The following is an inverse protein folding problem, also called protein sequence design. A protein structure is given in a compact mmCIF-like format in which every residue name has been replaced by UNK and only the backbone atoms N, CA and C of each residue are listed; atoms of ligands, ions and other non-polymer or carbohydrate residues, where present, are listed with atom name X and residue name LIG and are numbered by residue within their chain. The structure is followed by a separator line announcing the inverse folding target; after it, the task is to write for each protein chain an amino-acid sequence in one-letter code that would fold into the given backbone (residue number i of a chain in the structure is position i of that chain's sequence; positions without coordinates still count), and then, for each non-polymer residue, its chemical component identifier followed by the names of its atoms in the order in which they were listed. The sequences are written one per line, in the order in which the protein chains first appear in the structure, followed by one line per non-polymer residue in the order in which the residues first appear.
data_IF_121845486268
#
_entry.id   IF_121845486268
#
_cell.length_a   1.000
_cell.length_b   1.000
_cell.length_c   1.000
_cell.angle_alpha   90.00
_cell.angle_beta   90.00
_cell.angle_gamma   90.00
#
_symmetry.space_group_name_H-M   'P 1'
#
loop_
_entity.id
_entity.type
_entity.pdbx_description
1 polymer ?
#
# COMPACT_ATOMS: atom_id res chain seq x y z
N UNK A 1 11.54 -7.96 -13.79
CA UNK A 1 12.88 -8.81 -13.46
C UNK A 1 13.41 -8.69 -11.67
N UNK A 2 12.38 -9.21 -11.22
CA UNK A 2 12.60 -9.18 -9.84
C UNK A 2 12.23 -10.61 -9.31
N UNK A 3 13.08 -11.45 -8.66
CA UNK A 3 13.67 -12.15 -7.70
C UNK A 3 12.31 -12.48 -6.28
N UNK A 4 11.17 -11.54 -6.83
CA UNK A 4 9.99 -11.82 -5.81
C UNK A 4 10.34 -10.38 -4.71
N UNK A 5 9.30 -9.86 -3.64
CA UNK A 5 9.51 -8.87 -3.18
C UNK A 5 10.50 -8.60 -1.70
N UNK A 6 10.97 -7.61 -1.85
CA UNK A 6 11.47 -7.70 -0.90
C UNK A 6 11.01 -6.58 0.31
N UNK A 7 11.53 -6.69 1.75
CA UNK A 7 10.71 -5.89 2.49
C UNK A 7 11.18 -4.53 2.86
N UNK A 8 12.26 -4.03 1.88
CA UNK A 8 12.27 -2.81 1.40
C UNK A 8 12.73 -2.44 0.49
N UNK A 9 12.23 -0.88 -0.03
CA UNK A 9 12.91 -0.52 -1.07
C UNK A 9 14.81 -0.94 -1.64
N UNK A 10 15.31 -1.45 -2.34
CA UNK A 10 16.45 -1.35 -1.99
C UNK A 10 17.15 -0.13 -2.65
N UNK A 11 16.64 0.65 -3.68
CA UNK A 11 17.05 2.47 -3.81
C UNK A 11 17.24 3.00 -2.82
N UNK A 12 16.61 2.87 -1.25
CA UNK A 12 16.72 3.50 -0.35
C UNK A 12 17.31 2.74 0.86
N UNK A 13 17.18 1.02 1.16
CA UNK A 13 17.66 0.16 1.75
C UNK A 13 18.79 -0.29 1.13
N UNK A 14 20.06 -0.45 2.03
CA UNK A 14 21.00 -1.15 1.11
C UNK A 14 20.77 -2.94 1.21
N UNK A 15 20.78 -3.71 0.73
CA UNK A 15 20.62 -5.47 0.43
C UNK A 15 19.19 -5.15 1.42
N UNK A 16 18.27 -5.05 1.03
CA UNK A 16 17.03 -5.24 1.31
C UNK A 16 16.54 -6.96 1.65
N UNK A 17 16.15 -7.70 2.67
CA UNK A 17 15.92 -8.90 2.65
C UNK A 17 14.29 -9.22 2.14
N UNK A 18 14.45 -10.70 1.13
CA UNK A 18 13.39 -11.17 0.30
C UNK A 18 12.40 -11.68 1.27
N UNK A 19 10.91 -11.74 0.72
CA UNK A 19 10.19 -11.71 1.52
C UNK A 19 9.96 -13.38 0.55
N UNK A 20 9.67 -14.29 1.44
CA UNK A 20 9.24 -15.96 1.31
C UNK A 20 7.77 -16.01 0.48
N UNK A 21 7.54 -15.05 1.49
CA UNK A 21 5.69 -15.58 1.66
C UNK A 21 4.70 -14.04 1.76
N UNK A 22 3.58 -13.77 1.32
CA UNK A 22 3.00 -12.48 1.60
C UNK A 22 1.41 -12.79 1.48
N UNK A 23 0.28 -12.82 2.23
CA UNK A 23 -0.79 -12.72 2.54
C UNK A 23 -1.45 -11.50 1.15
N UNK A 24 -2.32 -11.72 0.70
CA UNK A 24 -3.00 -10.67 -0.33
C UNK A 24 -2.85 -9.55 0.71
N UNK A 25 -4.04 -9.43 1.49
CA UNK A 25 -4.23 -8.06 2.70
C UNK A 25 -2.85 -7.61 3.18
N UNK A 26 -1.71 -8.07 3.43
CA UNK A 26 -0.38 -7.56 3.61
C UNK A 26 0.07 -6.89 1.90
N UNK A 27 0.03 -7.39 1.19
CA UNK A 27 0.45 -6.83 -0.04
C UNK A 27 -0.24 -5.65 -0.55
N UNK A 28 -1.54 -5.25 -0.37
CA UNK A 28 -2.11 -4.51 -0.85
C UNK A 28 -1.97 -3.24 0.22
N UNK A 29 -1.47 -3.69 1.49
CA UNK A 29 -1.41 -2.23 2.27
C UNK A 29 -0.06 -1.98 1.82
N UNK A 30 1.26 -2.48 0.99
CA UNK A 30 2.22 -2.55 0.74
C UNK A 30 2.03 -1.64 -0.51
N UNK A 31 1.67 -1.71 -1.08
CA UNK A 31 1.39 -1.03 -2.84
C UNK A 31 0.32 -0.15 -2.44
N UNK A 32 -0.39 -0.20 -1.61
CA UNK A 32 -1.17 1.44 -0.95
C UNK A 32 -0.21 2.14 -0.81
N UNK A 33 0.83 1.51 -0.18
CA UNK A 33 2.26 2.84 0.13
C UNK A 33 3.29 3.40 -0.82
N UNK A 34 2.63 2.80 -2.05
CA UNK A 34 3.50 2.56 -3.16
C UNK A 34 4.74 1.55 -3.62
N UNK A 35 4.50 0.57 -3.18
CA UNK A 35 5.12 -0.51 -3.47
C UNK A 35 4.63 -0.77 -4.66
N UNK A 36 4.43 -0.24 -5.88
CA UNK A 36 4.18 -0.92 -7.50
C UNK A 36 5.06 -2.11 -7.88
N UNK A 37 4.54 -3.16 -7.86
CA UNK A 37 5.10 -4.48 -8.10
C UNK A 37 4.00 -5.49 -8.48
N UNK A 38 2.33 -5.39 -8.74
CA UNK A 38 1.51 -5.42 -9.45
C UNK A 38 0.76 -4.83 -9.43
N UNK A 39 -0.09 -5.00 -10.78
CA UNK A 39 -2.06 -4.23 -10.64
C UNK A 39 -2.32 -4.68 -9.93
N UNK A 40 -3.72 -4.13 -9.22
CA UNK A 40 -4.85 -4.69 -8.55
C UNK A 40 -5.42 -5.41 -8.99
N UNK A 41 -5.82 -5.40 -10.70
CA UNK A 41 -6.73 -5.87 -11.54
C UNK A 41 -6.04 -7.25 -11.97
N UNK A 42 -4.82 -7.35 -11.62
CA UNK A 42 -4.73 -8.59 -12.28
C UNK A 42 -4.57 -9.28 -11.07
N UNK A 43 -4.82 -9.18 -9.60
CA UNK A 43 -4.81 -9.72 -8.80
C UNK A 43 -6.24 -10.24 -8.09
N UNK A 44 -7.14 -9.40 -8.70
CA UNK A 44 -8.67 -10.31 -8.34
C UNK A 44 -9.30 -11.13 -8.27
N UNK A 45 -8.96 -11.75 -10.03
CA UNK A 45 -9.51 -13.14 -10.00
C UNK A 45 -9.04 -13.99 -9.83
N UNK A 46 -7.34 -14.41 -9.56
CA UNK A 46 -6.69 -15.31 -8.84
C UNK A 46 -7.19 -15.45 -7.72
N UNK A 47 -7.49 -14.26 -6.49
CA UNK A 47 -7.44 -14.60 -4.84
C UNK A 47 -9.13 -14.39 -4.97
N UNK A 48 -9.71 -14.34 -6.17
CA UNK A 48 -11.34 -14.72 -5.80
C UNK A 48 -11.57 -16.43 -5.92
N UNK A 49 -10.51 -16.66 -6.72
CA UNK A 49 -10.60 -18.37 -6.91
C UNK A 49 -9.71 -19.12 -5.97
N UNK A 50 -8.87 -18.39 -5.22
CA UNK A 50 -8.52 -18.92 -3.82
C UNK A 50 -6.73 -19.64 -4.38
N UNK A 51 -6.48 -18.97 -5.37
CA UNK A 51 -5.61 -19.53 -6.05
C UNK A 51 -4.14 -18.76 -5.15
N UNK A 52 -2.79 -19.46 -5.13
CA UNK A 52 -1.70 -18.94 -4.66
C UNK A 52 -1.17 -17.71 -6.28
N UNK A 53 -0.38 -16.79 -5.60
CA UNK A 53 0.42 -16.41 -6.83
C UNK A 53 1.94 -16.75 -6.46
N UNK A 54 2.91 -16.93 -7.62
CA UNK A 54 4.02 -17.00 -7.10
C UNK A 54 4.59 -15.97 -8.09
N UNK A 55 5.41 -15.18 -7.41
CA UNK A 55 6.37 -13.83 -8.32
C UNK A 55 7.94 -14.68 -8.59
N UNK A 56 7.92 -14.53 -9.59
CA UNK A 56 9.53 -15.48 -9.82
C UNK A 56 10.70 -14.43 -10.70
N UNK A 57 11.59 -13.97 -10.97
CA UNK A 57 12.27 -13.82 -12.12
C UNK A 57 12.79 -14.97 -13.25
N UNK A 58 11.90 -14.73 -14.17
CA UNK A 58 12.41 -15.39 -15.78
C UNK A 58 13.77 -15.70 -15.99
N UNK A 59 14.57 -14.51 -15.49
CA UNK A 59 16.39 -14.57 -15.79
C UNK A 59 16.81 -15.27 -14.62
N UNK A 60 16.16 -15.86 -13.24
CA UNK A 60 16.72 -16.89 -12.47
C UNK A 60 15.86 -17.29 -11.85
N UNK A 61 15.43 -18.28 -13.28
CA UNK A 61 14.11 -19.28 -12.30
C UNK A 61 14.67 -20.29 -11.47
N UNK A 62 16.21 -20.58 -10.57
CA UNK A 62 15.98 -21.06 -9.67
C UNK A 62 15.86 -20.26 -8.79
N UNK A 63 15.46 -19.08 -8.23
CA UNK A 63 15.17 -18.28 -7.07
C UNK A 63 13.69 -18.84 -6.71
N UNK A 64 13.84 -18.67 -5.34
CA UNK A 64 12.09 -19.17 -5.24
C UNK A 64 11.35 -18.13 -5.19
N UNK A 65 11.43 -16.97 -5.41
CA UNK A 65 10.82 -15.91 -5.50
C UNK A 65 9.64 -15.74 -4.03
N UNK A 66 8.70 -14.99 -4.40
CA UNK A 66 7.76 -14.52 -3.67
C UNK A 66 6.36 -15.27 -3.51
N UNK A 67 6.16 -15.80 -2.62
CA UNK A 67 4.55 -16.43 -3.17
C UNK A 67 3.54 -15.73 -2.27
N UNK A 68 2.10 -15.40 -2.77
CA UNK A 68 1.30 -14.39 -2.08
C UNK A 68 0.00 -15.43 -1.95
N UNK A 69 -0.67 -15.74 -0.89
CA UNK A 69 -1.17 -16.60 -0.61
C UNK A 69 -2.69 -15.80 0.25
N UNK A 70 -3.70 -16.76 0.35
CA UNK A 70 -5.16 -15.58 1.07
C UNK A 70 -4.93 -15.22 2.18
N UNK A 71 -3.90 -16.43 3.11
CA UNK A 71 -4.13 -16.58 4.98
C UNK A 71 -2.62 -18.06 5.27
N UNK A 72 -1.82 -17.25 5.76
CA UNK A 72 -1.08 -18.71 6.48
C UNK A 72 -0.59 -18.54 8.04
N UNK A 73 -1.15 -20.38 7.92
CA UNK A 73 -1.16 -20.65 9.64
C UNK A 73 -0.02 -20.35 10.23
N UNK A 74 1.44 -20.52 9.28
CA UNK A 74 2.67 -19.94 9.75
C UNK A 74 2.79 -18.91 10.95
N UNK A 75 3.82 -18.54 11.82
CA UNK A 75 4.12 -17.73 12.67
C UNK A 75 4.68 -16.92 11.67
N UNK A 76 4.93 -15.56 11.95
CA UNK A 76 5.88 -14.37 11.33
C UNK A 76 7.01 -14.79 11.56
N UNK A 77 7.99 -15.13 10.72
CA UNK A 77 9.63 -15.52 10.63
C UNK A 77 9.96 -14.11 11.24
N UNK A 78 9.20 -13.08 11.19
CA UNK A 78 9.64 -11.10 10.87
C UNK A 78 8.66 -10.84 11.76
N UNK A 79 8.88 -9.89 12.48
CA UNK A 79 7.95 -8.76 13.30
C UNK A 79 7.23 -8.04 12.33
N UNK A 80 7.49 -7.41 11.51
CA UNK A 80 7.34 -6.60 9.98
C UNK A 80 7.30 -7.77 8.80
N UNK A 81 6.32 -7.26 7.85
CA UNK A 81 6.27 -8.07 6.06
C UNK A 81 7.24 -7.30 5.43
N UNK A 82 6.90 -5.77 5.31
CA UNK A 82 7.50 -5.16 4.44
C UNK A 82 7.40 -3.65 5.03
N UNK A 83 7.95 -2.73 4.87
CA UNK A 83 7.97 -1.14 4.77
C UNK A 83 7.57 -0.90 3.38
N UNK A 84 6.94 0.03 2.52
CA UNK A 84 6.76 0.52 1.73
C UNK A 84 6.63 2.22 2.01
N UNK A 85 7.18 3.09 1.48
CA UNK A 85 6.46 4.81 1.80
C UNK A 85 6.69 5.48 0.25
N UNK A 86 5.68 6.80 0.40
CA UNK A 86 6.14 7.64 -0.55
C UNK A 86 5.96 9.06 0.21
N UNK A 87 6.97 9.82 -0.33
CA UNK A 87 6.93 11.48 -0.06
C UNK A 87 6.35 12.40 -1.15
N UNK A 88 6.52 13.53 -1.01
CA UNK A 88 5.03 14.34 -1.27
C UNK A 88 3.56 14.86 -0.67
N UNK A 89 3.95 14.10 0.28
CA UNK A 89 2.70 14.52 1.01
C UNK A 89 2.77 15.55 1.55
N UNK A 90 1.69 16.56 1.84
CA UNK A 90 1.25 17.58 3.01
C UNK A 90 0.12 17.33 3.89
N UNK A 91 0.44 17.24 5.11
CA UNK A 91 -0.82 17.03 5.64
C UNK A 91 -1.56 18.49 6.51
N UNK A 92 -2.60 18.68 6.47
CA UNK A 92 -3.65 19.30 5.90
C UNK A 92 -4.85 19.62 7.53
N UNK A 93 -4.22 20.19 8.58
CA UNK A 93 -5.28 19.93 10.21
C UNK A 93 -6.07 21.21 10.25
N UNK A 94 -7.66 20.77 9.42
CA UNK A 94 -8.60 21.64 10.03
C UNK A 94 -9.22 21.49 11.20
N UNK A 95 -8.98 22.75 12.02
CA UNK A 95 -9.85 22.95 13.06
C UNK A 95 -10.78 23.54 12.97
N UNK A 96 -12.33 23.18 13.97
CA UNK A 96 -12.90 23.93 13.72
C UNK A 96 -14.17 24.05 15.29
N UNK A 97 -14.16 24.75 15.88
CA UNK A 97 -15.52 25.04 17.03
C UNK A 97 -16.75 24.31 16.57
N UNK A 98 -17.19 23.38 17.26
CA UNK A 98 -18.88 22.65 16.98
C UNK A 98 -18.82 21.96 15.68
N UNK A 99 -17.73 21.44 15.26
CA UNK A 99 -17.42 20.37 13.66
C UNK A 99 -18.38 19.72 13.97
N UNK A 100 -18.77 18.77 14.96
CA UNK A 100 -20.27 17.75 15.33
C UNK A 100 -21.48 18.24 14.42
N UNK A 101 -21.51 19.39 15.27
CA UNK A 101 -22.66 19.83 14.91
C UNK A 101 -23.00 20.69 13.42
N UNK A 102 -22.18 20.45 12.14
CA UNK A 102 -22.47 20.85 11.11
C UNK A 102 -22.62 19.63 10.57
N UNK A 103 -23.77 19.74 9.71
CA UNK A 103 -23.88 18.27 8.58
C UNK A 103 -23.21 19.03 7.02
N UNK A 104 -22.12 18.10 6.83
CA UNK A 104 -21.63 18.33 6.06
C UNK A 104 -20.27 19.12 6.07
N UNK A 105 -19.88 18.81 6.91
CA UNK A 105 -18.76 20.16 6.85
C UNK A 105 -17.16 19.26 6.50
N UNK A 106 -16.94 17.93 6.56
CA UNK A 106 -16.33 17.25 5.27
C UNK A 106 -16.63 17.37 4.09
N UNK A 107 -17.37 17.12 4.07
CA UNK A 107 -17.92 17.32 2.26
C UNK A 107 -16.84 18.94 2.36
N UNK A 108 -17.74 19.92 2.78
CA UNK A 108 -17.21 20.88 2.25
C UNK A 108 -15.80 21.13 1.91
N UNK A 109 -14.88 20.48 3.21
CA UNK A 109 -13.61 20.68 3.29
C UNK A 109 -12.93 20.19 1.74
N UNK A 110 -13.55 18.51 1.26
CA UNK A 110 -12.79 17.76 0.42
C UNK A 110 -13.57 18.61 -0.97
N UNK A 111 -14.57 19.32 -0.65
CA UNK A 111 -15.10 20.16 -2.33
C UNK A 111 -14.08 20.92 -2.51
N UNK A 112 -13.28 21.48 -1.37
CA UNK A 112 -12.61 22.90 -1.58
C UNK A 112 -11.44 22.01 -2.41
N UNK A 113 -10.54 21.08 -1.92
CA UNK A 113 -9.49 20.32 -3.00
C UNK A 113 -9.59 19.71 -4.04
N UNK A 114 -10.88 18.95 -4.26
CA UNK A 114 -11.74 18.83 -5.55
C UNK A 114 -11.35 20.40 -6.62
N UNK A 115 -11.80 21.43 -6.57
CA UNK A 115 -12.05 22.57 -6.96
C UNK A 115 -10.59 23.14 -7.29
N UNK A 116 -9.74 22.66 -6.30
CA UNK A 116 -8.27 22.90 -6.94
C UNK A 116 -7.49 21.90 -7.48
N UNK A 117 -8.21 20.73 -8.24
CA UNK A 117 -7.09 19.76 -8.14
C UNK A 117 -6.43 19.10 -7.42
N UNK A 118 -7.02 18.85 -6.02
CA UNK A 118 -5.94 18.40 -5.45
C UNK A 118 -6.26 16.92 -5.16
N UNK A 119 -5.48 15.80 -5.05
CA UNK A 119 -5.72 15.13 -4.93
C UNK A 119 -5.41 14.38 -3.31
N UNK A 120 -7.03 14.47 -2.72
CA UNK A 120 -6.67 13.31 -0.97
C UNK A 120 -6.95 12.36 -1.19
N UNK A 121 -5.48 11.73 -0.42
CA UNK A 121 -5.09 9.72 -0.21
C UNK A 121 -5.67 9.57 1.58
N UNK A 122 -5.81 10.49 2.44
CA UNK A 122 -6.38 10.19 3.08
C UNK A 122 -7.27 11.08 4.27
N UNK A 123 -8.45 10.64 4.32
CA UNK A 123 -9.41 11.81 5.25
C UNK A 123 -9.58 11.22 6.62
N UNK A 124 -9.07 11.41 7.53
CA UNK A 124 -9.53 11.60 8.95
C UNK A 124 -10.27 12.29 9.76
N UNK A 125 -10.57 12.30 10.86
CA UNK A 125 -11.74 13.22 11.21
C UNK A 125 -11.16 14.46 11.87
N UNK A 126 -9.17 14.56 12.08
CA UNK A 126 -8.32 15.28 12.25
C UNK A 126 -7.31 15.95 11.35
N UNK A 127 -7.31 14.59 10.38
CA UNK A 127 -6.34 14.91 9.29
C UNK A 127 -6.34 14.92 8.22
N UNK A 128 -6.58 15.36 7.09
CA UNK A 128 -6.53 15.22 5.72
C UNK A 128 -5.03 15.26 5.40
N UNK A 129 -4.46 14.17 4.70
CA UNK A 129 -2.75 14.41 3.92
C UNK A 129 -3.41 14.34 2.46
N UNK A 130 -2.48 15.04 1.82
CA UNK A 130 -2.88 15.50 0.20
C UNK A 130 -1.36 15.15 -0.41
N UNK A 131 -1.81 14.78 -1.86
CA UNK A 131 -0.72 14.84 -2.55
C UNK A 131 -0.63 16.22 -3.79
N UNK A 132 -0.10 17.07 -4.14
CA UNK A 132 0.19 17.55 -4.87
C UNK A 132 1.16 17.12 -6.00
N UNK A 133 0.56 17.12 -7.52
CA UNK A 133 1.14 16.14 -8.82
C UNK A 133 1.78 17.25 -9.28
#
# INVERSE_FOLDING_TARGET
DVSGFLIADPRIVKNPKSIETITYKELRELSYMGASVLHEDAIFPVRKAGIPINIRNTNAPQDKGTLIVEGTCRQPKYTITGIAGTDGFVAITVEKAMMNSEVGFCRKVLQVFEDNGVLSNICHRVLIQCRFS
#
